data_IF_679526561741
#
_entry.id   IF_679526561741
#
_cell.length_a   1.000
_cell.length_b   1.000
_cell.length_c   1.000
_cell.angle_alpha   90.00
_cell.angle_beta   90.00
_cell.angle_gamma   90.00
#
_symmetry.space_group_name_H-M   'P 1'
#
loop_
_entity.id
_entity.type
_entity.pdbx_description
1 polymer ?
#
# COMPACT_ATOMS: atom_id res chain seq x y z
N UNK A 1 -16.24 -23.48 11.15
CA UNK A 1 -15.16 -22.10 10.49
C UNK A 1 -14.92 -21.89 12.11
N UNK A 2 -13.55 -21.35 12.37
CA UNK A 2 -12.96 -20.44 13.26
C UNK A 2 -13.77 -19.50 13.85
N UNK A 3 -13.80 -19.22 15.07
CA UNK A 3 -14.23 -17.75 15.65
C UNK A 3 -13.12 -16.72 16.03
N UNK A 4 -13.22 -15.43 15.99
CA UNK A 4 -12.77 -14.85 16.41
C UNK A 4 -12.59 -15.24 18.38
N UNK A 5 -10.99 -14.92 18.68
CA UNK A 5 -10.89 -14.77 20.18
C UNK A 5 -11.59 -13.88 20.85
N UNK A 6 -12.02 -13.80 22.16
CA UNK A 6 -12.53 -12.74 22.48
C UNK A 6 -11.77 -11.09 22.49
N UNK A 7 -10.87 -10.90 22.45
CA UNK A 7 -10.03 -10.04 22.13
C UNK A 7 -10.44 -9.37 21.06
N UNK A 8 -10.17 -9.97 19.90
CA UNK A 8 -9.89 -9.53 18.09
C UNK A 8 -11.58 -9.53 18.36
N UNK A 9 -12.56 -10.11 18.79
CA UNK A 9 -13.88 -9.87 18.89
C UNK A 9 -14.43 -7.92 19.43
N UNK A 10 -13.70 -8.01 20.14
CA UNK A 10 -13.96 -6.57 20.60
C UNK A 10 -12.92 -5.52 20.00
N UNK A 11 -12.29 -5.71 19.42
CA UNK A 11 -11.63 -4.86 18.64
C UNK A 11 -12.12 -4.58 16.83
N UNK A 12 -12.84 -5.85 16.62
CA UNK A 12 -13.56 -6.22 15.31
C UNK A 12 -15.10 -4.95 15.38
N UNK A 13 -15.34 -5.19 16.56
CA UNK A 13 -16.45 -4.78 16.96
C UNK A 13 -15.77 -2.57 16.39
N UNK A 14 -15.29 -2.59 17.33
CA UNK A 14 -14.88 -1.01 17.38
C UNK A 14 -14.45 -0.27 15.69
N UNK A 15 -13.11 -1.34 15.38
CA UNK A 15 -13.01 -1.33 13.90
C UNK A 15 -14.10 -0.55 12.96
N UNK A 16 -14.41 -2.08 12.99
CA UNK A 16 -16.32 -1.90 11.80
C UNK A 16 -17.21 -0.70 12.23
N UNK A 17 -17.15 -0.56 13.56
CA UNK A 17 -17.90 0.83 13.65
C UNK A 17 -17.45 2.32 12.77
N UNK A 18 -16.25 1.73 12.84
CA UNK A 18 -15.37 3.10 12.41
C UNK A 18 -15.25 3.08 10.83
N UNK A 19 -15.14 2.20 10.13
CA UNK A 19 -14.89 1.59 8.53
C UNK A 19 -16.06 0.44 8.57
N UNK A 20 -16.95 0.56 8.59
CA UNK A 20 -18.11 -0.82 7.93
C UNK A 20 -17.99 -1.06 6.72
N UNK A 21 -16.85 -0.49 5.74
CA UNK A 21 -17.09 -0.87 4.56
C UNK A 21 -15.51 -1.63 4.55
N UNK A 22 -15.06 -1.84 5.39
CA UNK A 22 -13.98 -2.42 5.63
C UNK A 22 -14.08 -4.27 6.20
N UNK A 23 -15.11 -4.53 6.44
CA UNK A 23 -16.09 -5.90 6.81
C UNK A 23 -15.57 -7.10 5.95
N UNK A 24 -15.43 -6.74 4.20
CA UNK A 24 -15.05 -7.74 3.54
C UNK A 24 -13.88 -7.53 3.23
N UNK A 25 -13.06 -7.18 3.83
CA UNK A 25 -11.38 -7.41 3.65
C UNK A 25 -10.75 -8.17 4.85
N UNK A 26 -11.98 -8.64 5.96
CA UNK A 26 -11.28 -9.17 6.76
C UNK A 26 -11.65 -10.68 6.75
N UNK A 27 -10.65 -11.45 7.34
CA UNK A 27 -10.30 -13.09 7.63
C UNK A 27 -9.72 -13.30 8.96
N UNK A 28 -10.48 -14.81 9.40
CA UNK A 28 -10.24 -15.35 10.35
C UNK A 28 -8.50 -15.41 10.48
N UNK A 29 -7.67 -15.34 10.94
CA UNK A 29 -6.29 -15.91 10.70
C UNK A 29 -6.10 -17.06 12.18
N UNK A 30 -5.00 -17.64 12.35
CA UNK A 30 -4.91 -18.43 12.94
C UNK A 30 -3.15 -18.53 13.32
N UNK A 31 -2.10 -19.29 14.28
CA UNK A 31 -0.87 -19.17 13.82
C UNK A 31 -0.73 -20.57 13.70
N UNK A 32 -1.62 -21.71 14.06
CA UNK A 32 -1.80 -23.22 13.51
C UNK A 32 -3.17 -23.48 13.16
N UNK A 33 -3.14 -24.57 12.67
CA UNK A 33 -4.57 -25.24 12.11
C UNK A 33 -5.32 -25.94 13.14
N UNK A 34 -4.46 -26.23 14.26
CA UNK A 34 -5.11 -27.25 15.40
C UNK A 34 -5.94 -26.41 16.41
N UNK A 35 -5.60 -24.93 16.09
CA UNK A 35 -6.10 -24.01 17.10
C UNK A 35 -7.67 -23.82 16.84
N UNK A 36 -8.60 -23.38 17.91
CA UNK A 36 -10.31 -23.21 17.68
C UNK A 36 -10.57 -22.12 17.80
N UNK A 37 -9.84 -20.87 18.25
CA UNK A 37 -9.81 -19.30 17.97
C UNK A 37 -8.85 -18.83 16.93
N UNK A 38 -9.13 -17.97 16.51
CA UNK A 38 -8.24 -17.24 15.77
C UNK A 38 -8.31 -15.78 15.99
N UNK A 39 -7.16 -15.00 15.56
CA UNK A 39 -7.53 -13.56 15.19
C UNK A 39 -7.93 -13.06 14.42
N UNK A 40 -8.18 -11.69 14.09
CA UNK A 40 -8.82 -10.73 13.09
C UNK A 40 -7.56 -10.17 12.30
N UNK A 41 -7.72 -10.28 11.25
CA UNK A 41 -6.93 -9.95 10.26
C UNK A 41 -7.90 -9.27 9.61
N UNK A 42 -7.11 -8.16 8.96
CA UNK A 42 -7.70 -6.78 7.51
C UNK A 42 -6.52 -6.76 6.69
N UNK A 43 -7.00 -6.99 5.18
CA UNK A 43 -5.75 -6.46 4.09
C UNK A 43 -7.14 -5.19 3.50
N UNK A 44 -6.47 -4.09 3.95
CA UNK A 44 -7.44 -2.86 2.95
C UNK A 44 -6.61 -2.46 1.89
N UNK A 45 -6.87 -2.54 0.53
CA UNK A 45 -6.21 -2.17 -0.27
C UNK A 45 -6.25 -0.88 -0.29
N UNK A 46 -4.93 -0.51 -0.66
CA UNK A 46 -4.93 1.22 -0.82
C UNK A 46 -5.43 1.78 -1.82
N UNK A 47 -6.13 2.75 -2.21
CA UNK A 47 -7.22 3.21 -3.36
C UNK A 47 -6.03 3.76 -4.60
N UNK A 48 -5.29 2.79 -5.29
CA UNK A 48 -3.95 2.78 -6.18
C UNK A 48 -5.19 3.08 -7.60
N UNK A 49 -4.69 4.76 -7.88
CA UNK A 49 -6.05 4.87 -8.91
C UNK A 49 -5.70 3.94 -10.32
N UNK A 50 -6.31 3.60 -11.16
CA UNK A 50 -6.52 2.39 -12.19
C UNK A 50 -6.44 0.93 -12.39
N UNK A 51 -6.48 0.51 -11.21
CA UNK A 51 -6.25 -1.05 -11.67
C UNK A 51 -6.92 -1.93 -10.31
N UNK A 52 -7.74 -2.28 -11.06
CA UNK A 52 -9.39 -3.33 -10.39
C UNK A 52 -8.56 -4.51 -9.18
N UNK A 53 -9.05 -4.43 -8.21
CA UNK A 53 -8.54 -5.11 -6.91
C UNK A 53 -8.35 -6.09 -7.48
N UNK A 54 -8.44 -7.02 -8.65
CA UNK A 54 -7.93 -8.57 -9.02
C UNK A 54 -6.70 -8.34 -9.75
N UNK A 55 -6.02 -7.12 -10.07
CA UNK A 55 -4.84 -6.93 -10.17
C UNK A 55 -3.35 -5.96 -9.18
N UNK A 56 -4.06 -6.21 -8.40
CA UNK A 56 -3.17 -5.89 -6.88
C UNK A 56 -2.69 -7.37 -7.09
N UNK A 57 -1.30 -7.33 -7.59
CA UNK A 57 0.05 -7.85 -6.52
C UNK A 57 0.17 -7.78 -5.45
N UNK A 58 -0.16 -9.10 -4.66
CA UNK A 58 0.34 -8.72 -3.53
C UNK A 58 1.40 -8.48 -3.28
N UNK A 59 1.96 -6.57 -3.29
CA UNK A 59 3.41 -6.19 -2.60
C UNK A 59 2.70 -5.93 -1.37
N UNK A 60 3.56 -5.98 -0.63
CA UNK A 60 3.25 -5.04 0.74
C UNK A 60 3.31 -3.79 0.88
N UNK A 61 3.16 -2.76 -0.25
CA UNK A 61 3.16 -1.65 -0.26
C UNK A 61 1.43 -1.41 -0.68
N UNK A 62 0.94 -1.74 -1.28
CA UNK A 62 -0.23 -2.06 -1.51
C UNK A 62 -1.27 -2.37 -0.78
N UNK A 63 -1.30 -2.71 0.22
CA UNK A 63 -2.16 -2.48 1.42
C UNK A 63 -1.81 -1.97 2.87
N UNK A 64 -3.04 -1.67 3.51
CA UNK A 64 -2.90 -1.61 5.09
C UNK A 64 -3.39 -2.63 5.31
N UNK A 65 -2.20 -2.95 6.57
CA UNK A 65 -2.89 -4.49 7.09
C UNK A 65 -2.85 -4.01 8.48
N UNK A 66 -3.99 -4.92 9.22
CA UNK A 66 -4.25 -5.12 11.00
C UNK A 66 -4.94 -6.15 11.16
N UNK A 67 -3.83 -6.30 12.60
CA UNK A 67 -4.64 -7.79 12.98
C UNK A 67 -4.13 -7.37 14.45
N UNK A 68 -4.57 -8.99 15.30
CA UNK A 68 -4.71 -8.79 16.70
C UNK A 68 -4.14 -9.72 17.32
N UNK A 69 -3.07 -10.23 16.86
CA UNK A 69 -2.60 -11.85 17.06
C UNK A 69 -1.79 -11.06 18.99
N UNK A 70 -2.20 -11.21 19.58
CA UNK A 70 -1.70 -10.99 21.11
C UNK A 70 -2.22 -9.38 20.77
N UNK A 71 -1.95 -8.79 19.96
CA UNK A 71 -2.09 -7.07 20.26
C UNK A 71 -2.50 -6.43 19.09
N UNK A 72 -3.13 -5.20 19.49
CA UNK A 72 -3.56 -4.67 17.78
C UNK A 72 -2.02 -4.00 16.75
N UNK A 73 -2.09 -4.97 15.58
CA UNK A 73 -0.59 -3.95 15.46
C UNK A 73 -1.07 -3.64 14.41
N UNK A 74 -1.06 -2.65 13.33
CA UNK A 74 -1.31 -1.62 12.09
C UNK A 74 0.30 -1.89 11.28
N UNK A 75 0.02 -2.31 9.96
CA UNK A 75 1.26 -2.17 9.03
C UNK A 75 1.00 -1.67 8.12
N UNK A 76 2.30 -0.78 7.37
CA UNK A 76 1.32 -0.53 5.91
C UNK A 76 3.13 -0.22 5.30
N UNK A 77 3.38 -0.71 4.37
CA UNK A 77 4.72 -1.04 3.41
C UNK A 77 5.61 -1.24 4.72
N UNK A 78 7.10 -0.95 5.07
CA UNK A 78 8.00 -1.31 5.69
C UNK A 78 7.61 -0.42 7.00
N UNK A 79 6.25 -0.27 7.67
CA UNK A 79 5.71 0.40 8.97
C UNK A 79 5.31 -0.72 9.64
N UNK A 80 5.59 -0.77 10.45
CA UNK A 80 4.35 -1.00 11.76
C UNK A 80 4.37 -0.57 12.61
N UNK A 81 3.32 -0.42 13.77
CA UNK A 81 3.09 0.18 15.04
C UNK A 81 1.96 -0.99 15.36
N UNK A 82 2.44 -0.95 16.99
CA UNK A 82 1.65 -2.04 18.23
C UNK A 82 1.07 -1.01 19.24
N UNK A 83 -0.20 -1.03 19.88
CA UNK A 83 -1.30 -0.54 20.35
C UNK A 83 -1.83 -1.75 21.86
N UNK A 84 -1.56 -1.25 22.77
CA UNK A 84 -2.03 -1.71 23.71
C UNK A 84 -1.13 -3.13 24.67
N UNK A 85 -1.59 -4.20 24.17
CA UNK A 85 -1.01 -5.24 24.98
C UNK A 85 -0.01 -5.27 25.56
N UNK A 86 1.36 -4.70 24.99
CA UNK A 86 3.02 -4.59 25.42
C UNK A 86 3.15 -2.99 26.23
N UNK A 87 2.13 -2.13 26.08
CA UNK A 87 2.14 -1.12 26.76
C UNK A 87 1.24 -1.28 28.17
N UNK A 88 1.91 0.15 28.81
CA UNK A 88 0.88 0.26 30.24
C UNK A 88 -0.23 0.82 29.80
N UNK A 89 -1.13 0.89 28.77
CA UNK A 89 -2.00 1.40 28.28
C UNK A 89 -3.25 0.77 28.24
N UNK A 90 -4.42 1.31 28.66
CA UNK A 90 -5.55 0.16 28.95
C UNK A 90 -5.99 -0.57 27.71
N UNK A 91 -6.81 -1.84 27.55
CA UNK A 91 -7.07 -1.76 26.19
C UNK A 91 -7.75 -1.04 25.60
N UNK A 92 -9.28 -0.45 26.20
CA UNK A 92 -10.13 0.25 25.32
C UNK A 92 -9.34 1.72 24.38
N UNK A 93 -8.37 1.78 25.78
CA UNK A 93 -7.32 3.29 24.97
C UNK A 93 -6.63 2.84 23.91
N UNK A 94 -5.85 1.79 24.13
CA UNK A 94 -5.32 1.28 22.73
C UNK A 94 -6.03 0.91 21.83
N UNK A 95 -6.82 0.12 21.54
CA UNK A 95 -8.05 0.45 20.80
C UNK A 95 -8.33 2.05 19.84
N UNK A 96 -8.71 2.84 20.94
CA UNK A 96 -9.28 4.03 20.12
C UNK A 96 -7.74 4.61 19.84
N UNK A 97 -6.45 4.89 20.12
CA UNK A 97 -5.24 4.82 19.76
C UNK A 97 -4.87 4.45 18.55
N UNK A 98 -5.12 3.18 18.13
CA UNK A 98 -5.20 2.41 16.98
C UNK A 98 -6.29 2.89 15.96
N UNK A 99 -7.70 3.09 15.90
CA UNK A 99 -8.33 3.62 15.19
C UNK A 99 -8.26 4.92 14.95
N UNK A 100 -7.37 5.97 15.92
CA UNK A 100 -7.42 7.64 15.73
C UNK A 100 -5.56 7.65 14.80
N UNK A 101 -4.70 5.94 14.67
CA UNK A 101 -4.04 6.34 13.95
C UNK A 101 -4.29 6.08 12.53
N UNK A 102 -5.29 5.00 12.55
CA UNK A 102 -5.56 4.49 11.43
C UNK A 102 -6.37 5.74 10.22
N UNK A 103 -7.24 6.02 11.41
CA UNK A 103 -8.20 7.62 10.92
C UNK A 103 -6.89 8.53 10.34
N UNK A 104 -5.92 8.74 10.91
CA UNK A 104 -4.92 9.51 10.30
C UNK A 104 -4.14 9.48 9.19
N UNK A 105 -4.12 8.02 9.18
CA UNK A 105 -3.47 7.65 7.74
C UNK A 105 -4.18 7.53 6.76
N UNK A 106 -5.50 7.21 6.71
CA UNK A 106 -6.59 7.26 6.14
C UNK A 106 -6.89 8.53 5.38
N UNK A 107 -6.93 9.58 6.26
CA UNK A 107 -6.92 11.05 6.00
C UNK A 107 -5.65 11.97 5.58
N UNK A 108 -4.92 11.69 5.54
CA UNK A 108 -3.11 11.61 5.40
C UNK A 108 -3.08 12.81 5.89
N UNK A 109 -3.12 12.73 7.27
CA UNK A 109 -3.01 13.58 8.13
C UNK A 109 -1.39 13.12 8.74
N UNK A 110 -1.18 11.81 8.85
CA UNK A 110 0.56 11.28 8.89
C UNK A 110 0.35 10.45 7.69
N UNK A 111 1.87 10.65 7.37
CA UNK A 111 2.56 9.89 6.33
C UNK A 111 3.46 9.18 6.52
N UNK A 112 3.60 8.00 6.08
CA UNK A 112 4.70 6.73 6.65
C UNK A 112 6.22 7.61 5.79
N UNK A 113 7.25 7.84 6.07
CA UNK A 113 8.28 7.64 5.58
C UNK A 113 9.36 6.62 5.67
N UNK A 114 10.00 6.14 4.70
CA UNK A 114 10.71 4.39 4.86
C UNK A 114 12.01 5.20 4.13
N UNK A 115 12.83 5.01 4.47
CA UNK A 115 14.40 5.21 4.37
C UNK A 115 14.79 3.86 3.71
N UNK A 116 15.52 4.16 2.47
CA UNK A 116 16.29 2.93 1.59
C UNK A 116 17.32 3.12 1.77
N UNK A 117 18.52 2.32 1.66
CA UNK A 117 20.38 2.41 1.33
C UNK A 117 20.67 1.68 0.64
N UNK A 118 20.75 1.86 -0.54
CA UNK A 118 21.04 0.96 -1.89
C UNK A 118 20.19 -0.22 -2.06
N UNK A 119 18.92 0.00 -1.81
CA UNK A 119 17.64 -1.00 -1.62
C UNK A 119 17.26 -1.52 -0.71
N UNK A 120 17.97 -1.24 0.78
CA UNK A 120 18.26 -2.24 2.22
C UNK A 120 16.73 -1.29 2.83
N UNK A 121 16.29 -1.81 3.26
CA UNK A 121 15.42 -0.96 4.57
C UNK A 121 16.54 -0.33 5.31
N UNK A 122 16.61 0.80 5.90
CA UNK A 122 17.22 1.74 7.12
C UNK A 122 16.47 1.80 8.15
N UNK A 123 14.88 1.99 8.10
CA UNK A 123 14.10 2.37 8.89
C UNK A 123 12.65 3.35 8.58
N UNK A 124 11.81 3.10 8.89
CA UNK A 124 10.79 3.83 8.99
C UNK A 124 9.82 4.91 10.06
N UNK A 125 9.55 6.12 9.76
CA UNK A 125 8.87 6.65 10.65
C UNK A 125 7.67 7.34 10.17
N UNK A 126 6.73 7.70 11.28
CA UNK A 126 5.55 8.60 10.93
C UNK A 126 5.59 10.16 11.12
N UNK A 127 5.33 10.72 10.40
CA UNK A 127 5.27 12.13 10.04
C UNK A 127 3.97 12.32 9.92
N UNK A 128 3.89 13.67 10.89
CA UNK A 128 2.32 14.28 11.04
C UNK A 128 2.20 15.42 9.75
N UNK A 129 2.07 15.48 8.64
CA UNK A 129 1.50 16.79 8.18
C UNK A 129 1.21 17.95 9.12
N UNK A 130 1.68 18.88 9.14
CA UNK A 130 2.36 20.08 9.76
C UNK A 130 1.31 20.88 8.59
N UNK A 131 -0.14 21.61 8.84
CA UNK A 131 -0.86 22.47 8.10
C UNK A 131 -0.20 23.98 7.74
N UNK A 132 0.89 23.63 6.60
CA UNK A 132 1.81 24.71 6.23
C UNK A 132 0.66 25.42 5.62
N UNK A 133 -0.03 26.63 5.93
CA UNK A 133 -0.25 27.57 5.14
C UNK A 133 0.18 27.78 3.87
N UNK A 134 0.41 27.49 2.90
CA UNK A 134 0.61 27.70 1.59
C UNK A 134 -0.09 28.21 0.89
N UNK A 135 -0.39 29.85 1.24
CA UNK A 135 -0.59 30.56 0.96
C UNK A 135 -0.04 30.48 -0.60
N UNK A 136 -0.82 29.50 -1.37
CA UNK A 136 -0.62 29.28 -2.95
C UNK A 136 -1.03 31.12 -3.38
N UNK A 137 0.12 32.14 -3.19
CA UNK A 137 0.00 33.27 -4.16
C UNK A 137 0.68 32.89 -5.18
N UNK A 138 -0.07 32.04 -6.31
CA UNK A 138 0.18 32.72 -7.50
C UNK A 138 0.14 33.56 -7.70
N UNK A 139 1.63 34.40 -7.92
CA UNK A 139 1.76 35.54 -8.10
C UNK A 139 1.12 35.55 -9.57
N UNK A 140 0.26 36.35 -9.90
CA UNK A 140 -0.17 36.02 -12.01
C UNK A 140 1.02 36.17 -12.80
N UNK A 141 1.38 35.36 -13.40
CA UNK A 141 1.99 35.04 -14.81
C UNK A 141 1.33 36.02 -15.50
N UNK A 142 2.44 37.56 -16.15
CA UNK A 142 1.84 38.47 -16.51
C UNK A 142 2.12 37.63 -18.00
N UNK A 143 0.50 37.46 -18.82
CA UNK A 143 0.93 37.39 -20.20
C UNK A 143 1.34 38.34 -20.82
N UNK A 144 2.34 37.52 -21.60
CA UNK A 144 2.97 37.93 -22.48
C UNK A 144 1.93 38.06 -23.94
N UNK A 145 1.49 39.19 -24.55
CA UNK A 145 0.77 39.40 -25.69
C UNK A 145 1.94 39.14 -26.61
N UNK A 146 1.78 37.83 -27.32
CA UNK A 146 2.73 37.72 -28.82
C UNK A 146 1.56 38.25 -29.54
N UNK A 147 1.94 39.10 -30.71
CA UNK A 147 1.23 39.99 -31.57
C UNK A 147 1.32 38.83 -32.78
N UNK A 148 0.68 39.34 -33.67
CA UNK A 148 0.67 38.42 -35.14
C UNK A 148 1.68 39.11 -35.75
N UNK A 149 2.48 38.45 -36.24
CA UNK A 149 3.40 38.68 -37.11
C UNK A 149 3.90 37.59 -38.08
N UNK A 150 3.03 37.43 -39.45
CA UNK A 150 3.51 36.83 -40.52
C UNK A 150 4.18 35.38 -40.87
N UNK A 151 4.02 34.77 -41.88
CA UNK A 151 4.47 33.48 -42.50
C UNK A 151 5.68 34.00 -43.18
N UNK A 152 6.72 32.99 -43.56
CA UNK A 152 7.01 32.12 -45.00
C UNK A 152 7.02 30.73 -44.89
N UNK A 153 6.44 30.60 -46.26
CA UNK A 153 6.60 29.28 -47.22
C UNK A 153 7.84 29.12 -47.11
N UNK A 154 7.95 27.27 -46.94
CA UNK A 154 8.32 26.67 -48.19
C UNK A 154 8.83 24.97 -47.84
N UNK A 155 8.10 24.00 -48.83
CA UNK A 155 8.19 22.72 -48.88
C UNK A 155 9.44 22.13 -49.13
N UNK A 156 9.16 21.26 -48.55
CA UNK A 156 10.49 19.85 -48.78
C UNK A 156 9.62 18.84 -48.38
N UNK A 157 9.00 17.59 -49.80
CA UNK A 157 9.14 16.69 -49.91
C UNK A 157 9.54 15.35 -49.24
N UNK A 158 8.73 14.33 -49.07
CA UNK A 158 8.89 13.08 -49.02
C UNK A 158 9.91 12.18 -48.19
N UNK A 159 9.82 10.97 -47.46
CA UNK A 159 9.80 9.86 -47.99
C UNK A 159 9.45 8.90 -46.91
N UNK A 160 8.07 8.00 -47.35
CA UNK A 160 7.74 7.14 -46.62
C UNK A 160 8.69 5.71 -47.10
N UNK A 161 8.82 4.99 -46.01
CA UNK A 161 9.41 3.74 -46.63
C UNK A 161 8.99 2.67 -44.66
N UNK A 162 8.33 1.45 -45.11
CA UNK A 162 8.19 0.96 -44.32
C UNK A 162 8.75 -0.46 -43.33
N UNK A 163 8.11 -1.10 -42.67
CA UNK A 163 9.12 -2.33 -41.72
C UNK A 163 9.69 -3.26 -42.25
N UNK A 164 11.16 -3.54 -41.51
CA UNK A 164 11.50 -5.00 -41.86
C UNK A 164 10.95 -6.70 -40.68
N UNK A 165 11.09 -7.68 -41.52
CA UNK A 165 10.20 -8.33 -40.88
C UNK A 165 11.76 -9.04 -40.21
N UNK A 166 11.36 -10.27 -38.98
CA UNK A 166 11.73 -11.64 -38.83
C UNK A 166 12.44 -12.14 -38.81
N UNK A 167 13.29 -12.58 -37.97
CA UNK A 167 13.79 -14.05 -38.02
C UNK A 167 13.79 -15.20 -36.48
N UNK A 168 13.16 -16.24 -36.93
CA UNK A 168 13.48 -17.11 -36.63
C UNK A 168 14.11 -17.69 -35.16
N UNK A 169 13.37 -18.49 -34.19
CA UNK A 169 13.35 -19.82 -33.94
C UNK A 169 14.77 -20.78 -34.25
N UNK A 170 15.07 -21.75 -33.23
CA UNK A 170 15.79 -22.71 -33.20
C UNK A 170 17.00 -22.63 -31.77
N UNK A 171 16.71 -23.49 -30.20
CA UNK A 171 16.86 -24.67 -30.19
C UNK A 171 17.18 -24.87 -29.21
N UNK A 172 16.39 -26.07 -28.64
CA UNK A 172 16.97 -27.18 -28.24
C UNK A 172 16.81 -27.80 -26.85
N UNK A 173 16.10 -28.93 -26.67
CA UNK A 173 15.88 -29.60 -25.34
C UNK A 173 17.50 -29.92 -24.62
N UNK A 174 17.28 -30.03 -23.48
CA UNK A 174 17.78 -31.37 -22.84
C UNK A 174 17.21 -31.42 -21.21
N UNK A 175 16.60 -32.22 -21.08
CA UNK A 175 16.45 -33.17 -19.61
C UNK A 175 17.49 -33.63 -19.23
N UNK A 176 17.27 -34.22 -17.81
CA UNK A 176 17.42 -33.71 -16.37
C UNK A 176 18.62 -34.11 -15.45
N UNK A 177 18.65 -34.10 -14.22
CA UNK A 177 19.59 -34.19 -13.09
C UNK A 177 18.95 -33.82 -11.79
N UNK A 178 18.17 -34.28 -10.91
CA UNK A 178 18.76 -35.42 -9.83
C UNK A 178 20.15 -34.71 -9.58
N UNK A 179 19.64 -34.35 -8.62
CA UNK A 179 20.18 -34.44 -6.76
C UNK A 179 19.94 -33.78 -5.57
N UNK A 180 19.18 -34.91 -4.86
CA UNK A 180 18.82 -34.79 -3.64
C UNK A 180 20.31 -34.68 -2.43
N UNK A 181 20.51 -33.79 -1.71
CA UNK A 181 21.10 -34.25 -0.52
C UNK A 181 20.61 -32.64 0.53
N UNK A 182 19.45 -33.01 1.74
CA UNK A 182 20.12 -34.20 2.48
C UNK A 182 20.29 -33.39 3.74
N UNK A 183 20.25 -32.15 4.35
CA UNK A 183 20.49 -32.19 6.05
C UNK A 183 19.42 -30.98 6.71
#
# INVERSE_FOLDING_TARGET
MKQLNDYSQRFARVLFQAFPQWEPFSTVAVENEQETEGYLGVKVPAPVSGLPPSELVEHHDDFLFIDTDGEVTVSYDYYHCHFDRYSDVPEEQGFHEAIEFILALVKEEICIVVGMNRGQWCGSRRLRQEKSQICLRSKPIPLFTLALGKKPTTALTRHLKPPSQANKQHNQSLHPSLHSFGC
#
